data_IF_206423071314
#
_entry.id   IF_206423071314
#
_cell.length_a   1.000
_cell.length_b   1.000
_cell.length_c   1.000
_cell.angle_alpha   90.00
_cell.angle_beta   90.00
_cell.angle_gamma   90.00
#
_symmetry.space_group_name_H-M   'P 1'
#
loop_
_entity.id
_entity.type
_entity.pdbx_description
1 polymer ?
#
# COMPACT_ATOMS: atom_id res chain seq x y z
N UNK A 1 -14.07 4.89 23.75
CA UNK A 1 -14.64 4.54 22.07
C UNK A 1 -13.16 4.05 21.58
N UNK A 2 -13.49 3.02 21.36
CA UNK A 2 -12.51 1.51 20.35
C UNK A 2 -12.06 2.63 18.86
N UNK A 3 -10.93 2.46 19.30
CA UNK A 3 -9.92 3.49 18.57
C UNK A 3 -10.48 2.94 16.71
N UNK A 4 -10.34 3.72 15.62
CA UNK A 4 -10.64 2.95 14.28
C UNK A 4 -9.93 2.18 13.23
N UNK A 5 -9.97 0.89 13.55
CA UNK A 5 -8.50 0.54 13.36
C UNK A 5 -8.41 0.42 11.88
N UNK A 6 -9.62 1.15 11.14
CA UNK A 6 -8.84 1.28 9.68
C UNK A 6 -8.61 2.28 9.79
N UNK A 7 -8.96 3.03 10.38
CA UNK A 7 -8.26 4.35 10.29
C UNK A 7 -6.84 4.54 11.09
N UNK A 8 -6.13 4.33 11.99
CA UNK A 8 -4.89 3.59 12.48
C UNK A 8 -4.70 2.89 11.65
N UNK A 9 -5.09 1.74 10.95
CA UNK A 9 -4.08 0.94 9.94
C UNK A 9 -3.83 1.94 8.68
N UNK A 10 -4.55 2.70 8.33
CA UNK A 10 -4.29 3.84 6.98
C UNK A 10 -3.09 4.96 7.46
N UNK A 11 -3.29 5.31 8.11
CA UNK A 11 -2.54 5.89 9.19
C UNK A 11 -1.11 5.37 9.34
N UNK A 12 -0.85 4.52 9.34
CA UNK A 12 0.35 3.32 9.54
C UNK A 12 0.88 3.02 8.10
N UNK A 13 -0.03 3.00 7.03
CA UNK A 13 0.68 2.74 5.69
C UNK A 13 1.00 4.01 4.65
N UNK A 14 0.50 5.31 5.31
CA UNK A 14 0.31 6.57 5.05
C UNK A 14 1.68 6.81 4.34
N UNK A 15 3.16 6.83 4.90
CA UNK A 15 4.15 7.35 4.22
C UNK A 15 4.92 6.39 3.40
N UNK A 16 4.42 4.61 3.74
CA UNK A 16 4.70 4.11 2.36
C UNK A 16 4.31 4.23 1.38
N UNK A 17 3.26 4.88 1.06
CA UNK A 17 2.47 4.89 -0.03
C UNK A 17 2.71 6.48 -0.27
N UNK A 18 3.27 7.50 0.04
CA UNK A 18 3.97 8.74 -0.19
C UNK A 18 5.57 8.28 -0.85
N UNK A 19 6.04 7.37 -0.26
CA UNK A 19 7.50 7.12 -0.61
C UNK A 19 6.96 6.47 -2.30
N UNK A 20 5.82 5.54 -2.15
CA UNK A 20 6.12 4.91 -3.54
C UNK A 20 4.91 5.77 -4.72
N UNK A 21 4.84 7.03 -4.12
CA UNK A 21 4.12 8.11 -5.17
C UNK A 21 5.31 8.44 -5.82
N UNK A 22 6.18 9.20 -4.71
CA UNK A 22 6.98 10.21 -5.38
C UNK A 22 8.62 9.50 -5.80
N UNK A 23 8.18 7.94 -5.18
CA UNK A 23 9.32 6.87 -6.03
C UNK A 23 10.51 7.11 -5.74
N UNK A 24 11.16 7.48 -4.37
CA UNK A 24 12.50 7.56 -4.02
C UNK A 24 13.06 6.27 -3.78
N UNK A 25 13.66 5.31 -4.29
CA UNK A 25 14.54 4.15 -3.93
C UNK A 25 14.71 4.06 -2.60
N UNK A 26 15.82 4.97 -1.98
CA UNK A 26 15.81 5.27 -0.79
C UNK A 26 14.73 5.06 0.86
N UNK A 27 14.20 6.14 0.25
CA UNK A 27 12.83 6.09 0.73
C UNK A 27 12.07 4.98 0.84
N UNK A 28 11.38 4.37 -0.14
CA UNK A 28 10.92 3.15 -0.51
C UNK A 28 11.19 1.99 0.19
N UNK A 29 12.66 1.84 0.17
CA UNK A 29 13.26 1.00 1.04
C UNK A 29 13.10 1.33 2.61
N UNK A 30 13.19 2.46 3.03
CA UNK A 30 12.98 2.56 4.43
C UNK A 30 12.02 3.07 4.81
N UNK A 31 10.64 3.35 4.38
CA UNK A 31 9.13 2.97 4.68
C UNK A 31 8.49 1.68 4.58
N UNK A 32 9.41 0.75 3.50
CA UNK A 32 9.14 -0.56 3.70
C UNK A 32 9.72 -1.72 4.99
N UNK A 33 10.74 -1.14 5.29
CA UNK A 33 11.47 -1.67 6.61
C UNK A 33 10.58 -1.05 8.20
N UNK A 34 10.00 -0.02 8.19
CA UNK A 34 9.13 0.68 8.68
C UNK A 34 7.69 -0.06 9.50
N UNK A 35 7.00 -0.61 8.17
CA UNK A 35 5.85 -1.22 8.26
C UNK A 35 5.75 -2.50 8.41
N UNK A 36 6.58 -3.26 7.55
CA UNK A 36 6.75 -4.70 7.43
C UNK A 36 7.96 -5.34 8.92
N UNK A 37 7.16 -6.35 8.99
CA UNK A 37 8.30 -7.44 9.83
C UNK A 37 9.80 -7.66 9.34
N UNK A 38 11.03 -7.88 9.91
CA UNK A 38 11.58 -8.55 8.72
C UNK A 38 11.79 -10.31 8.59
N UNK A 39 10.74 -11.13 9.22
CA UNK A 39 9.91 -12.12 8.82
C UNK A 39 9.37 -12.49 8.37
N UNK A 40 8.10 -11.27 7.88
CA UNK A 40 6.94 -11.13 7.00
C UNK A 40 7.43 -12.02 5.31
N UNK A 41 6.45 -12.85 5.61
CA UNK A 41 6.47 -13.37 4.40
C UNK A 41 5.39 -12.99 2.51
N UNK A 42 5.07 -12.03 1.38
CA UNK A 42 5.28 -11.38 0.80
C UNK A 42 4.45 -12.16 -0.03
N UNK A 43 2.85 -12.28 -0.10
CA UNK A 43 2.58 -13.27 -1.08
C UNK A 43 1.61 -12.27 -2.24
N UNK A 44 1.98 -12.35 -3.43
CA UNK A 44 1.69 -11.74 -4.50
C UNK A 44 1.02 -13.11 -5.57
N UNK A 45 0.80 -12.42 -6.74
CA UNK A 45 0.42 -13.03 -7.81
C UNK A 45 1.54 -14.07 -8.26
N UNK A 46 1.39 -14.93 -9.38
CA UNK A 46 1.61 -15.27 -10.64
C UNK A 46 2.54 -14.51 -11.31
N UNK A 47 3.56 -14.22 -11.38
CA UNK A 47 4.58 -15.26 -11.41
C UNK A 47 5.71 -15.60 -10.16
N UNK A 48 5.28 -14.36 -9.13
CA UNK A 48 5.87 -14.03 -8.23
C UNK A 48 6.09 -14.97 -7.18
N UNK A 49 4.50 -15.22 -7.03
CA UNK A 49 4.64 -16.04 -5.60
C UNK A 49 4.80 -15.40 -4.39
N UNK A 50 5.32 -16.54 -3.67
CA UNK A 50 6.05 -16.10 -2.53
C UNK A 50 7.37 -15.18 -2.14
N UNK A 51 7.81 -14.30 -1.27
CA UNK A 51 8.06 -13.02 -1.50
C UNK A 51 9.11 -13.08 -0.31
N UNK A 52 10.45 -12.91 0.22
CA UNK A 52 10.67 -13.13 1.17
C UNK A 52 11.24 -10.89 1.63
N UNK A 53 10.08 -10.99 2.25
CA UNK A 53 9.74 -9.92 3.47
C UNK A 53 10.29 -8.83 2.38
N UNK A 54 10.36 -7.49 3.06
CA UNK A 54 10.04 -6.28 2.53
C UNK A 54 11.45 -5.84 1.22
N UNK A 55 12.48 -6.88 1.49
CA UNK A 55 13.82 -6.57 0.58
C UNK A 55 13.21 -7.08 -0.14
N UNK A 56 12.64 -8.52 -0.32
CA UNK A 56 12.02 -9.45 -1.36
C UNK A 56 11.13 -8.58 -2.23
N UNK A 57 10.11 -7.78 -1.66
CA UNK A 57 9.15 -7.22 -2.50
C UNK A 57 9.75 -5.73 -3.14
N UNK A 58 10.56 -5.27 -2.63
CA UNK A 58 11.55 -4.11 -3.27
C UNK A 58 12.34 -4.84 -4.54
N UNK A 59 13.40 -5.39 -4.45
CA UNK A 59 14.44 -5.99 -5.42
C UNK A 59 13.05 -6.56 -6.30
N UNK A 60 12.13 -7.68 -6.14
CA UNK A 60 11.95 -8.56 -7.33
C UNK A 60 11.01 -8.13 -7.83
N UNK A 61 10.41 -6.96 -7.26
CA UNK A 61 9.03 -6.32 -7.81
C UNK A 61 9.21 -5.09 -8.05
N UNK A 62 9.35 -3.85 -6.86
CA UNK A 62 8.81 -2.28 -7.26
C UNK A 62 10.63 -1.87 -8.01
N UNK A 63 11.66 -2.11 -7.62
CA UNK A 63 12.63 -1.96 -8.69
C UNK A 63 12.28 -2.21 -9.85
N UNK A 64 12.71 -3.38 -10.25
CA UNK A 64 12.24 -3.78 -11.46
C UNK A 64 10.80 -3.41 -12.48
N UNK A 65 9.75 -3.02 -12.18
CA UNK A 65 8.54 -2.50 -12.28
C UNK A 65 8.83 -1.01 -12.70
N UNK A 66 9.37 -0.32 -11.85
CA UNK A 66 9.59 1.45 -12.36
C UNK A 66 10.50 1.25 -13.05
N UNK A 67 11.25 0.29 -13.76
CA UNK A 67 12.66 0.37 -14.61
C UNK A 67 11.59 0.45 -15.63
N UNK A 68 10.36 -0.61 -15.84
CA UNK A 68 9.79 -0.94 -16.91
C UNK A 68 8.80 0.17 -17.37
N UNK A 69 8.20 0.87 -16.19
CA UNK A 69 6.81 1.60 -16.37
C UNK A 69 7.60 2.97 -15.02
N UNK A 70 8.74 3.98 -15.47
CA UNK A 70 9.10 5.02 -15.09
C UNK A 70 7.82 5.68 -14.60
N UNK A 71 6.92 6.26 -15.07
CA UNK A 71 5.71 6.80 -15.71
C UNK A 71 4.18 6.31 -14.21
N UNK A 72 4.66 5.57 -13.54
CA UNK A 72 3.71 4.30 -12.81
C UNK A 72 2.94 5.21 -11.87
N UNK A 73 1.85 5.91 -12.49
CA UNK A 73 0.44 6.32 -11.75
C UNK A 73 -0.39 5.62 -10.57
N UNK A 74 0.05 5.91 -9.68
CA UNK A 74 -0.24 4.65 -8.81
C UNK A 74 -1.74 5.27 -7.46
N UNK A 75 -2.79 3.96 -7.76
CA UNK A 75 -3.84 4.35 -6.82
C UNK A 75 -3.77 4.03 -5.42
N UNK A 76 -4.01 4.42 -4.47
CA UNK A 76 -3.49 4.41 -3.17
C UNK A 76 -4.11 3.25 -2.33
N UNK A 77 -5.73 3.65 -2.72
CA UNK A 77 -7.05 3.09 -2.18
C UNK A 77 -7.68 2.90 -2.87
N UNK A 78 -8.41 1.77 -2.87
CA UNK A 78 -10.08 0.95 -3.29
C UNK A 78 -10.47 0.91 -2.37
N UNK A 79 -12.03 1.93 -2.49
CA UNK A 79 -13.10 2.05 -1.07
C UNK A 79 -13.84 0.94 -1.32
N UNK A 80 -14.07 -0.06 -0.29
CA UNK A 80 -15.17 -1.06 -0.63
C UNK A 80 -16.38 -0.06 -0.01
N UNK A 81 -17.61 0.14 -0.52
CA UNK A 81 -18.70 0.68 -0.01
C UNK A 81 -18.68 0.83 1.80
N UNK A 82 -18.41 2.26 2.02
CA UNK A 82 -19.03 2.49 3.34
C UNK A 82 -20.61 2.54 3.54
N UNK A 83 -21.11 1.20 3.83
CA UNK A 83 -22.52 1.32 3.99
C UNK A 83 -23.43 2.80 4.84
N UNK A 84 -22.99 3.96 4.40
CA UNK A 84 -23.78 5.56 4.34
C UNK A 84 -24.12 5.68 3.16
N UNK A 85 -25.18 5.26 2.65
CA UNK A 85 -25.84 6.02 1.30
C UNK A 85 -27.73 5.46 2.05
N UNK A 86 -28.12 6.18 3.32
CA UNK A 86 -29.55 5.84 3.45
C UNK A 86 -29.71 7.39 4.25
N UNK A 87 -30.51 8.29 3.81
CA UNK A 87 -30.73 9.40 3.99
C UNK A 87 -30.02 10.85 3.53
N UNK A 88 -30.80 10.84 2.11
CA UNK A 88 -30.76 12.17 1.55
C UNK A 88 -32.18 12.04 0.64
N UNK A 89 -32.33 11.13 0.61
CA UNK A 89 -34.17 11.41 -0.29
C UNK A 89 -35.50 12.06 0.44
N UNK A 90 -35.17 12.82 1.06
CA UNK A 90 -36.47 13.44 1.91
C UNK A 90 -36.17 15.43 1.36
N UNK A 91 -37.21 15.30 0.47
CA UNK A 91 -37.20 17.01 -0.17
C UNK A 91 -38.69 17.34 -1.11
N UNK A 92 -39.15 17.72 -0.35
CA UNK A 92 -40.54 18.24 -0.94
C UNK A 92 -40.01 19.77 -1.04
#
# INVERSE_FOLDING_TARGET
MPMDVHAFNKAALAPMRQALYDYEPSSVRAALLSVFRPDAVVHLATPYDDLDGPQGLYGNVFEPLQRAIPDLERRASIGTRSSRCALHCAGR
#
